data_IF_437730074236
#
_entry.id   IF_437730074236
#
_cell.length_a   1.000
_cell.length_b   1.000
_cell.length_c   1.000
_cell.angle_alpha   90.00
_cell.angle_beta   90.00
_cell.angle_gamma   90.00
#
_symmetry.space_group_name_H-M   'P 1'
#
loop_
_entity.id
_entity.type
_entity.pdbx_description
1 polymer ?
#
# COMPACT_ATOMS: atom_id res chain seq x y z
N UNK A 1 42.01 -69.54 165.66
CA UNK A 1 43.41 -68.51 165.73
C UNK A 1 43.66 -68.15 164.54
N UNK A 2 43.96 -66.74 164.94
CA UNK A 2 44.25 -65.66 163.51
C UNK A 2 46.03 -66.14 162.52
N UNK A 3 45.84 -65.81 161.31
CA UNK A 3 46.96 -65.11 160.52
C UNK A 3 46.96 -65.77 159.53
N UNK A 4 47.14 -65.42 158.46
CA UNK A 4 47.56 -64.10 157.46
C UNK A 4 47.95 -64.41 155.87
N UNK A 5 47.16 -63.58 155.50
CA UNK A 5 47.42 -63.07 153.93
C UNK A 5 48.99 -63.41 153.36
N UNK A 6 49.00 -64.08 152.05
CA UNK A 6 49.57 -62.65 150.90
C UNK A 6 49.27 -62.91 149.82
N UNK A 7 48.79 -62.20 148.70
CA UNK A 7 49.10 -62.03 147.10
C UNK A 7 49.87 -62.46 146.63
N UNK A 8 50.27 -62.64 145.09
CA UNK A 8 50.55 -61.98 143.89
C UNK A 8 49.88 -62.38 142.83
N UNK A 9 48.93 -62.18 142.55
CA UNK A 9 48.97 -60.46 141.83
C UNK A 9 49.79 -60.62 140.32
N UNK A 10 50.27 -61.29 139.75
CA UNK A 10 51.12 -61.37 138.58
C UNK A 10 50.68 -62.58 137.31
N UNK A 11 50.16 -63.82 137.59
CA UNK A 11 49.96 -64.50 136.67
C UNK A 11 48.57 -64.29 136.32
N UNK A 12 47.28 -63.22 136.49
CA UNK A 12 46.69 -62.60 135.93
C UNK A 12 46.32 -62.01 135.11
N UNK A 13 47.39 -61.25 134.60
CA UNK A 13 48.07 -60.03 133.71
C UNK A 13 48.45 -61.17 132.81
N UNK A 14 49.05 -61.73 132.47
CA UNK A 14 49.52 -62.58 130.94
C UNK A 14 48.73 -63.13 130.70
N UNK A 15 47.38 -63.90 131.32
CA UNK A 15 46.63 -64.64 130.66
C UNK A 15 45.18 -63.55 130.14
N UNK A 16 45.13 -62.30 130.79
CA UNK A 16 44.63 -61.10 130.72
C UNK A 16 45.13 -60.64 129.23
N UNK A 17 46.45 -60.59 129.08
CA UNK A 17 47.05 -60.10 127.57
C UNK A 17 46.83 -60.98 126.68
N UNK A 18 46.84 -62.42 126.67
CA UNK A 18 47.21 -63.22 125.77
C UNK A 18 45.24 -63.42 125.06
N UNK A 19 44.65 -63.60 126.17
CA UNK A 19 42.72 -63.06 125.44
C UNK A 19 42.88 -61.77 124.74
N UNK A 20 43.36 -61.01 125.16
CA UNK A 20 42.98 -59.57 124.55
C UNK A 20 43.94 -59.44 123.11
N UNK A 21 45.17 -59.81 123.19
CA UNK A 21 45.58 -59.92 121.84
C UNK A 21 45.13 -61.09 120.40
N UNK A 22 44.33 -62.30 121.09
CA UNK A 22 43.57 -62.78 120.97
C UNK A 22 42.91 -61.90 120.02
N UNK A 23 41.87 -61.56 120.77
CA UNK A 23 40.69 -60.49 120.61
C UNK A 23 41.46 -59.65 119.36
N UNK A 24 42.15 -58.90 119.80
CA UNK A 24 42.69 -57.80 118.32
C UNK A 24 43.31 -58.83 117.03
N UNK A 25 43.79 -60.07 117.20
CA UNK A 25 43.84 -60.60 115.93
C UNK A 25 42.48 -60.63 115.47
N UNK A 26 41.28 -61.44 115.71
CA UNK A 26 40.21 -61.30 115.37
C UNK A 26 39.56 -60.24 115.15
N UNK A 27 39.86 -58.64 115.82
CA UNK A 27 38.94 -57.46 115.73
C UNK A 27 39.81 -56.98 114.05
N UNK A 28 41.17 -57.12 113.92
CA UNK A 28 41.64 -57.10 112.52
C UNK A 28 41.53 -57.57 111.70
N UNK A 29 41.24 -59.42 112.03
CA UNK A 29 40.67 -59.73 110.49
C UNK A 29 39.61 -59.97 110.10
N UNK A 30 38.10 -59.03 111.05
CA UNK A 30 37.21 -58.62 110.68
C UNK A 30 36.89 -56.73 110.26
N UNK A 31 38.12 -56.42 110.56
CA UNK A 31 38.22 -54.85 109.85
C UNK A 31 38.81 -55.12 108.88
N UNK A 32 39.86 -55.98 108.35
CA UNK A 32 40.36 -56.32 107.20
C UNK A 32 39.41 -56.23 106.14
N UNK A 33 38.49 -57.49 106.49
CA UNK A 33 37.13 -58.03 105.81
C UNK A 33 36.14 -57.00 105.57
N UNK A 34 35.87 -56.18 106.69
CA UNK A 34 35.15 -54.98 106.44
C UNK A 34 35.36 -54.07 105.54
N UNK A 35 36.95 -53.49 105.27
CA UNK A 35 37.78 -52.59 104.28
C UNK A 35 37.52 -53.53 103.02
N UNK A 36 37.56 -54.60 103.09
CA UNK A 36 37.25 -55.19 101.63
C UNK A 36 35.98 -54.85 101.46
N UNK A 37 35.14 -55.36 101.84
CA UNK A 37 33.71 -55.13 101.25
C UNK A 37 33.40 -53.61 101.10
N UNK A 38 33.68 -52.19 102.19
CA UNK A 38 33.52 -51.48 101.89
C UNK A 38 34.08 -50.91 100.59
N UNK A 39 35.40 -51.38 99.99
CA UNK A 39 36.33 -51.10 99.13
C UNK A 39 35.33 -51.42 97.67
N UNK A 40 34.73 -53.18 97.88
CA UNK A 40 34.00 -53.56 96.74
C UNK A 40 32.47 -52.51 96.68
N UNK A 41 31.48 -52.48 98.12
CA UNK A 41 30.75 -51.60 97.81
C UNK A 41 30.88 -50.17 96.57
N UNK A 42 31.93 -49.48 97.40
CA UNK A 42 32.30 -48.36 96.81
C UNK A 42 32.83 -48.15 95.27
N UNK A 43 33.42 -50.08 94.70
CA UNK A 43 32.91 -49.70 93.79
C UNK A 43 32.14 -49.92 92.97
N UNK A 44 30.80 -50.86 93.76
CA UNK A 44 29.56 -51.21 92.72
C UNK A 44 28.62 -49.81 93.00
N UNK A 45 28.38 -48.95 93.95
CA UNK A 45 28.69 -47.59 93.56
C UNK A 45 29.22 -46.82 92.59
N UNK A 46 30.42 -46.73 92.22
CA UNK A 46 30.72 -46.58 90.72
C UNK A 46 30.23 -47.22 90.06
N UNK A 47 30.02 -48.20 89.30
CA UNK A 47 29.59 -48.51 88.59
C UNK A 47 27.60 -48.56 88.54
N UNK A 48 27.08 -48.18 89.73
CA UNK A 48 25.97 -48.06 89.30
C UNK A 48 25.48 -46.55 88.86
N UNK A 49 26.49 -45.88 89.28
CA UNK A 49 26.68 -44.61 89.15
C UNK A 49 26.93 -44.15 87.17
N UNK A 50 27.65 -44.98 86.56
CA UNK A 50 28.55 -44.97 85.40
C UNK A 50 27.18 -45.51 84.77
N UNK A 51 26.10 -46.64 85.20
CA UNK A 51 25.23 -46.96 84.40
C UNK A 51 24.43 -46.42 84.13
N UNK A 52 23.86 -45.33 85.61
CA UNK A 52 22.48 -44.55 85.53
C UNK A 52 23.59 -43.49 84.35
N UNK A 53 24.19 -43.07 84.05
CA UNK A 53 24.26 -41.51 83.44
C UNK A 53 24.62 -42.40 81.93
N UNK A 54 24.89 -43.79 81.43
CA UNK A 54 24.33 -44.27 80.51
C UNK A 54 23.39 -44.27 80.09
N UNK A 55 22.54 -44.95 81.02
CA UNK A 55 20.91 -44.94 80.23
C UNK A 55 20.28 -43.52 80.20
N UNK A 56 20.36 -42.10 80.78
CA UNK A 56 20.07 -41.04 80.71
C UNK A 56 20.59 -40.51 79.67
N UNK A 57 22.07 -40.64 78.85
CA UNK A 57 22.15 -39.88 77.58
C UNK A 57 21.80 -41.23 76.41
N UNK A 58 21.55 -42.54 76.87
CA UNK A 58 20.58 -43.09 75.67
C UNK A 58 19.10 -42.92 75.45
N UNK A 59 18.36 -42.41 76.69
CA UNK A 59 16.93 -41.65 76.66
C UNK A 59 17.27 -40.81 75.82
N UNK A 60 18.15 -39.56 76.18
CA UNK A 60 18.32 -38.25 75.67
C UNK A 60 18.51 -38.62 73.98
N UNK A 61 19.40 -39.83 73.26
CA UNK A 61 19.43 -39.99 71.76
C UNK A 61 18.09 -40.50 71.89
N UNK A 62 17.44 -41.41 72.28
CA UNK A 62 16.23 -41.99 71.85
C UNK A 62 15.06 -40.56 71.77
N UNK A 63 15.13 -39.70 72.93
CA UNK A 63 14.34 -38.52 72.33
C UNK A 63 14.60 -37.69 71.80
N UNK A 64 15.67 -37.43 71.06
CA UNK A 64 16.16 -36.77 70.22
C UNK A 64 15.96 -37.26 68.86
N UNK A 65 15.57 -38.62 68.43
CA UNK A 65 15.88 -39.19 67.36
C UNK A 65 14.29 -39.54 66.70
N UNK A 66 13.02 -39.37 67.68
CA UNK A 66 11.95 -39.41 68.31
C UNK A 66 11.12 -37.78 67.54
N UNK A 67 11.99 -37.03 68.12
CA UNK A 67 11.85 -35.31 67.58
C UNK A 67 11.96 -35.35 66.33
N UNK A 68 13.10 -35.60 66.10
CA UNK A 68 13.78 -36.01 64.44
C UNK A 68 13.22 -36.46 63.47
N UNK A 69 12.61 -37.35 63.66
CA UNK A 69 11.42 -38.29 63.11
C UNK A 69 10.26 -37.27 62.97
N UNK A 70 9.56 -36.71 63.85
CA UNK A 70 8.40 -35.74 64.24
C UNK A 70 8.14 -34.29 62.90
N UNK A 71 10.15 -33.57 63.95
CA UNK A 71 9.80 -32.99 62.77
C UNK A 71 10.08 -33.34 61.11
N UNK A 72 10.66 -34.51 60.68
CA UNK A 72 10.48 -34.84 59.15
C UNK A 72 9.02 -34.85 58.93
N UNK A 73 7.88 -35.42 59.68
CA UNK A 73 6.94 -35.46 59.30
C UNK A 73 6.03 -34.51 58.69
N UNK A 74 6.14 -33.59 60.08
CA UNK A 74 5.52 -32.18 59.85
C UNK A 74 6.13 -31.50 59.17
N UNK A 75 7.38 -31.34 58.46
CA UNK A 75 7.97 -30.68 57.42
C UNK A 75 7.50 -31.75 56.01
N UNK A 76 6.95 -32.71 56.23
CA UNK A 76 6.54 -33.03 54.38
C UNK A 76 4.72 -33.13 54.49
N UNK A 77 4.55 -32.87 55.61
CA UNK A 77 2.49 -32.28 55.80
C UNK A 77 2.67 -30.54 55.38
N UNK A 78 3.26 -30.11 55.71
CA UNK A 78 3.74 -28.76 55.49
C UNK A 78 3.95 -28.34 54.14
N UNK A 79 5.10 -29.22 53.64
CA UNK A 79 5.25 -29.43 52.02
C UNK A 79 4.07 -29.90 51.30
N UNK A 80 3.49 -30.66 51.67
CA UNK A 80 2.07 -30.84 51.05
C UNK A 80 0.72 -29.92 51.19
N UNK A 81 0.72 -29.57 52.18
CA UNK A 81 -0.42 -27.82 52.30
C UNK A 81 0.29 -27.22 51.97
N UNK A 82 1.69 -26.69 51.44
CA UNK A 82 1.80 -25.48 50.27
C UNK A 82 1.40 -25.63 49.04
N UNK A 83 1.69 -27.25 48.98
CA UNK A 83 1.31 -27.33 47.66
C UNK A 83 -0.28 -26.90 47.11
N UNK A 84 0.23 -25.69 46.92
CA UNK A 84 -1.19 -24.74 45.91
C UNK A 84 -2.18 -25.87 44.85
N UNK A 85 -3.33 -26.54 45.48
CA UNK A 85 -4.39 -27.00 45.93
C UNK A 85 -4.63 -26.49 44.55
N UNK A 86 -4.42 -26.60 43.20
CA UNK A 86 -5.10 -26.76 41.80
C UNK A 86 -6.14 -27.38 41.91
N UNK A 87 -7.27 -26.04 41.78
CA UNK A 87 -9.03 -26.85 41.58
C UNK A 87 -9.10 -27.50 40.24
N UNK A 88 -10.14 -28.28 40.40
CA UNK A 88 -10.74 -29.07 38.94
C UNK A 88 -11.43 -27.45 38.07
N UNK A 89 -11.91 -26.56 38.75
CA UNK A 89 -12.35 -25.41 38.34
C UNK A 89 -11.34 -24.37 37.62
N UNK A 90 -10.34 -24.38 38.34
CA UNK A 90 -9.54 -23.66 37.44
C UNK A 90 -8.37 -24.00 36.65
N UNK A 91 -8.49 -25.53 36.32
CA UNK A 91 -7.82 -25.83 35.06
C UNK A 91 -8.98 -26.13 33.86
N UNK A 92 -10.46 -26.03 34.77
CA UNK A 92 -11.57 -25.99 33.48
C UNK A 92 -11.79 -24.48 32.90
N UNK A 93 -11.54 -23.38 34.18
CA UNK A 93 -11.56 -22.41 33.26
C UNK A 93 -10.37 -21.73 32.17
N UNK A 94 -9.09 -22.22 32.82
CA UNK A 94 -7.84 -22.76 31.92
C UNK A 94 -8.07 -23.09 30.47
N UNK A 95 -8.53 -24.14 30.30
CA UNK A 95 -8.74 -24.71 29.14
C UNK A 95 -10.11 -23.93 28.53
N UNK A 96 -11.26 -23.62 29.07
CA UNK A 96 -11.79 -22.69 28.34
C UNK A 96 -11.64 -21.68 27.40
N UNK A 97 -10.31 -20.97 28.27
CA UNK A 97 -9.67 -19.33 28.02
C UNK A 97 -8.82 -20.19 26.70
N UNK A 98 -8.02 -21.41 26.90
CA UNK A 98 -7.27 -21.76 25.42
C UNK A 98 -7.78 -22.46 24.14
N UNK A 99 -9.58 -22.59 24.72
CA UNK A 99 -10.10 -23.15 23.94
C UNK A 99 -10.92 -21.48 23.18
N UNK A 100 -11.35 -20.84 23.70
CA UNK A 100 -11.90 -19.32 23.13
C UNK A 100 -10.90 -19.05 22.42
N UNK A 101 -10.04 -18.99 22.74
CA UNK A 101 -8.14 -18.13 22.08
C UNK A 101 -7.92 -18.91 20.74
N UNK A 102 -8.20 -19.72 20.46
CA UNK A 102 -8.06 -20.86 19.88
C UNK A 102 -9.62 -20.20 18.54
N UNK A 103 -10.16 -20.42 19.27
CA UNK A 103 -11.47 -20.04 18.24
C UNK A 103 -11.63 -18.43 17.83
N UNK A 104 -11.20 -17.64 18.43
CA UNK A 104 -11.01 -16.38 18.25
C UNK A 104 -10.09 -15.97 17.24
N UNK A 105 -8.41 -17.11 17.09
CA UNK A 105 -7.72 -16.80 16.20
C UNK A 105 -8.28 -17.41 14.93
N UNK A 106 -9.38 -18.71 14.85
CA UNK A 106 -9.47 -19.94 13.66
C UNK A 106 -10.34 -18.72 12.78
N UNK A 107 -11.25 -17.75 13.47
CA UNK A 107 -12.16 -16.70 12.83
C UNK A 107 -10.74 -15.77 12.31
N UNK A 108 -9.96 -15.17 13.16
CA UNK A 108 -9.36 -14.35 12.51
C UNK A 108 -8.53 -14.63 10.84
N UNK A 109 -7.85 -16.10 11.07
CA UNK A 109 -7.77 -16.75 9.89
C UNK A 109 -8.16 -16.90 9.20
N UNK A 110 -9.98 -17.40 9.05
CA UNK A 110 -10.95 -17.28 8.14
C UNK A 110 -10.74 -16.19 7.44
N UNK A 111 -11.29 -15.07 8.15
CA UNK A 111 -11.27 -13.78 8.07
C UNK A 111 -9.93 -12.88 6.59
N UNK A 112 -9.16 -13.59 6.80
CA UNK A 112 -7.73 -12.91 6.51
C UNK A 112 -7.33 -14.24 5.20
N UNK A 113 -8.15 -15.17 5.16
CA UNK A 113 -8.03 -16.13 4.19
C UNK A 113 -8.84 -15.28 3.55
N UNK A 114 -10.80 -15.02 3.18
CA UNK A 114 -10.87 -14.81 3.22
C UNK A 114 -10.51 -13.32 1.96
N UNK A 115 -9.84 -12.23 2.78
CA UNK A 115 -9.57 -11.01 1.82
C UNK A 115 -8.33 -11.21 1.11
N UNK A 116 -8.10 -12.46 1.39
CA UNK A 116 -6.65 -13.16 0.45
C UNK A 116 -7.21 -13.55 -0.90
N UNK A 117 -8.46 -14.18 -0.61
CA UNK A 117 -8.99 -14.68 -1.89
C UNK A 117 -9.44 -13.45 -2.83
N UNK A 118 -10.23 -12.79 -1.99
CA UNK A 118 -10.55 -11.54 -2.80
C UNK A 118 -9.55 -10.79 -3.52
N UNK A 119 -8.72 -10.39 -2.72
CA UNK A 119 -7.49 -9.48 -3.60
C UNK A 119 -6.70 -10.17 -4.58
N UNK A 120 -6.48 -12.34 -4.29
CA UNK A 120 -6.53 -12.07 -5.54
C UNK A 120 -7.49 -12.62 -6.69
N UNK A 121 -8.51 -12.52 -6.82
CA UNK A 121 -9.46 -12.19 -8.05
C UNK A 121 -9.49 -10.62 -8.86
N UNK A 122 -9.31 -9.99 -7.64
CA UNK A 122 -9.13 -8.26 -7.87
C UNK A 122 -8.18 -8.35 -8.81
N UNK A 123 -6.91 -8.95 -8.44
CA UNK A 123 -5.54 -8.98 -8.85
C UNK A 123 -5.76 -9.90 -10.63
N UNK A 124 -6.30 -10.72 -10.73
CA UNK A 124 -6.79 -11.60 -12.10
C UNK A 124 -7.43 -10.73 -12.93
N UNK A 125 -8.34 -9.86 -12.29
CA UNK A 125 -8.78 -9.01 -13.15
C UNK A 125 -8.01 -7.88 -13.41
N UNK A 126 -7.35 -7.26 -12.63
CA UNK A 126 -6.40 -6.11 -13.52
C UNK A 126 -4.79 -6.86 -13.98
N UNK A 127 -4.90 -7.96 -13.93
CA UNK A 127 -3.90 -9.01 -14.92
C UNK A 127 -4.73 -8.97 -16.27
N UNK A 128 -5.93 -9.09 -16.30
CA UNK A 128 -6.41 -9.90 -17.99
C UNK A 128 -6.79 -8.25 -18.53
N UNK A 129 -7.43 -7.46 -17.65
CA UNK A 129 -6.67 -5.54 -17.62
C UNK A 129 -5.65 -5.25 -18.47
N UNK A 130 -4.40 -5.26 -18.05
CA UNK A 130 -3.19 -5.33 -18.65
C UNK A 130 -2.70 -5.92 -19.79
N UNK A 131 -3.29 -7.12 -19.34
CA UNK A 131 -2.81 -7.75 -21.10
C UNK A 131 -3.48 -7.48 -22.11
N UNK A 132 -4.71 -7.02 -22.11
CA UNK A 132 -5.63 -6.64 -23.34
C UNK A 132 -4.94 -5.20 -23.22
N UNK A 133 -4.75 -4.13 -22.51
CA UNK A 133 -3.96 -3.33 -22.65
C UNK A 133 -2.26 -3.10 -23.82
N UNK A 134 -1.90 -4.02 -23.55
CA UNK A 134 -0.85 -4.82 -23.86
C UNK A 134 -1.05 -5.06 -25.54
N UNK A 135 -1.87 -5.97 -25.71
CA UNK A 135 -2.56 -6.34 -26.73
C UNK A 135 -2.94 -5.22 -28.02
N UNK A 136 -3.62 -4.28 -27.05
CA UNK A 136 -4.23 -2.76 -28.16
C UNK A 136 -3.03 -2.28 -27.97
N UNK A 137 -2.08 -2.45 -27.22
CA UNK A 137 -0.63 -1.35 -27.87
C UNK A 137 0.24 -2.03 -28.95
N UNK A 138 -0.05 -3.37 -28.66
CA UNK A 138 1.17 -3.96 -30.17
C UNK A 138 0.72 -4.34 -31.08
N UNK A 139 -1.07 -4.27 -31.11
CA UNK A 139 -1.82 -4.85 -32.46
C UNK A 139 -2.69 -3.39 -32.65
N UNK A 140 -3.49 -3.19 -31.92
CA UNK A 140 -4.82 -2.45 -31.74
C UNK A 140 -4.71 -1.11 -32.73
N UNK A 141 -3.54 -1.00 -32.08
CA UNK A 141 -3.07 1.04 -31.58
C UNK A 141 -2.24 0.80 -33.71
N UNK A 142 -1.65 -0.19 -34.10
CA UNK A 142 -1.35 -0.23 -35.31
C UNK A 142 -2.41 -0.09 -36.28
N UNK A 143 -3.32 -0.72 -35.89
CA UNK A 143 -4.57 -1.20 -37.02
C UNK A 143 -5.27 0.01 -36.90
N UNK A 144 -5.30 0.66 -36.04
CA UNK A 144 -6.05 2.40 -35.59
C UNK A 144 -5.49 3.26 -36.62
N UNK A 145 -3.63 3.78 -36.32
CA UNK A 145 -3.39 3.72 -36.96
C UNK A 145 -3.05 4.23 -38.37
N UNK A 146 -3.12 3.10 -38.91
CA UNK A 146 -3.19 2.74 -40.30
C UNK A 146 -4.95 3.16 -40.83
N UNK A 147 -5.73 2.57 -39.94
CA UNK A 147 -7.33 3.49 -40.64
C UNK A 147 -7.03 4.90 -40.38
N UNK A 148 -6.26 5.41 -39.38
CA UNK A 148 -6.47 6.92 -39.30
C UNK A 148 -5.90 7.54 -40.61
N UNK A 149 -4.47 6.57 -41.33
CA UNK A 149 -3.87 7.31 -42.09
C UNK A 149 -4.49 7.08 -43.43
N UNK A 150 -5.33 6.18 -43.76
CA UNK A 150 -6.13 6.11 -44.68
C UNK A 150 -7.30 6.84 -44.66
N UNK A 151 -8.30 7.13 -43.88
CA UNK A 151 -9.27 8.55 -43.45
C UNK A 151 -8.21 10.02 -43.86
N UNK A 152 -7.26 10.14 -43.30
CA UNK A 152 -6.61 11.36 -43.27
C UNK A 152 -6.48 11.45 -44.90
N UNK A 153 -6.12 10.55 -45.95
CA UNK A 153 -5.79 10.74 -46.77
C UNK A 153 -7.37 10.84 -47.98
N UNK A 154 -8.06 9.91 -47.81
CA UNK A 154 -9.85 10.13 -48.12
C UNK A 154 -9.87 11.83 -48.22
N UNK A 155 -9.66 12.03 -46.79
CA UNK A 155 -10.21 13.82 -46.65
C UNK A 155 -9.63 14.45 -47.15
N UNK A 156 -8.41 14.70 -47.45
CA UNK A 156 -7.92 15.10 -48.06
C UNK A 156 -8.21 14.95 -49.63
N UNK A 157 -8.29 14.04 -50.37
CA UNK A 157 -8.23 13.85 -51.76
C UNK A 157 -9.75 14.16 -51.92
N UNK A 158 -11.20 14.20 -50.91
CA UNK A 158 -12.49 15.16 -51.21
C UNK A 158 -12.04 16.51 -51.44
N UNK A 159 -11.53 16.46 -50.07
CA UNK A 159 -10.89 18.11 -50.31
C UNK A 159 -10.02 19.05 -51.52
N UNK A 160 -9.32 18.13 -52.07
CA UNK A 160 -8.38 19.03 -53.32
C UNK A 160 -9.72 18.03 -54.35
N UNK A 161 -10.01 17.97 -54.28
CA UNK A 161 -11.48 17.33 -55.72
C UNK A 161 -12.98 18.62 -55.60
N UNK A 162 -12.99 18.97 -54.00
CA UNK A 162 -13.70 19.80 -53.78
C UNK A 162 -13.36 21.57 -54.56
N UNK A 163 -11.80 21.38 -54.45
CA UNK A 163 -10.92 22.26 -54.95
C UNK A 163 -10.58 22.41 -56.05
N UNK A 164 -10.64 21.69 -56.91
CA UNK A 164 -10.61 21.31 -58.32
C UNK A 164 -11.99 21.69 -59.32
N UNK A 165 -13.17 21.39 -58.45
CA UNK A 165 -14.75 21.36 -58.50
C UNK A 165 -14.93 22.96 -58.67
N UNK A 166 -14.43 23.49 -57.07
CA UNK A 166 -15.08 24.79 -56.98
C UNK A 166 -14.30 26.38 -58.38
N UNK A 167 -13.00 25.79 -58.62
CA UNK A 167 -12.14 26.13 -59.72
C UNK A 167 -12.58 26.21 -61.32
N UNK A 168 -13.33 24.51 -61.30
CA UNK A 168 -14.16 24.84 -62.62
C UNK A 168 -14.90 25.55 -62.63
N UNK A 169 -16.11 25.65 -61.50
CA UNK A 169 -17.07 26.33 -61.84
C UNK A 169 -17.14 27.68 -62.06
N UNK A 170 -16.07 28.31 -61.09
CA UNK A 170 -15.33 29.74 -61.12
C UNK A 170 -14.90 30.06 -62.26
N UNK A 171 -14.47 29.22 -63.15
CA UNK A 171 -13.58 29.73 -65.06
C UNK A 171 -15.31 29.50 -65.57
N UNK A 172 -15.86 28.52 -64.99
CA UNK A 172 -16.83 28.40 -66.33
C UNK A 172 -17.88 29.58 -66.39
N UNK A 173 -18.00 30.40 -65.02
CA UNK A 173 -18.88 31.41 -64.89
C UNK A 173 -18.23 32.47 -65.08
N UNK A 174 -17.15 32.93 -64.96
CA UNK A 174 -15.59 33.88 -65.93
C UNK A 174 -16.32 33.76 -67.33
N UNK A 175 -16.11 32.69 -68.05
CA UNK A 175 -16.28 32.80 -69.53
C UNK A 175 -17.10 32.84 -69.79
N UNK A 176 -18.96 32.54 -69.02
CA UNK A 176 -19.80 33.18 -69.15
C UNK A 176 -20.49 34.20 -69.29
N UNK A 177 -19.82 35.10 -68.37
CA UNK A 177 -20.05 36.64 -67.91
C UNK A 177 -19.45 37.13 -69.25
N UNK A 178 -18.32 36.86 -69.66
CA UNK A 178 -16.92 37.18 -70.79
C UNK A 178 -17.91 36.78 -71.93
N UNK A 179 -18.90 36.10 -72.55
CA UNK A 179 -19.27 36.24 -73.59
C UNK A 179 -20.99 36.71 -73.19
N UNK A 180 -21.33 36.85 -72.62
CA UNK A 180 -22.21 37.95 -72.46
C UNK A 180 -21.59 39.25 -72.34
N UNK A 181 -21.15 39.70 -71.77
CA UNK A 181 -20.42 40.78 -71.66
C UNK A 181 -20.23 41.41 -73.35
N UNK A 182 -19.39 40.58 -73.93
CA UNK A 182 -19.12 40.44 -75.67
C UNK A 182 -20.60 40.63 -76.38
N UNK A 183 -21.75 40.22 -76.15
CA UNK A 183 -22.82 39.98 -76.93
C UNK A 183 -23.54 41.38 -77.01
N UNK A 184 -23.17 41.86 -75.42
CA UNK A 184 -23.66 43.14 -75.00
C UNK A 184 -23.16 44.62 -76.29
N UNK A 185 -21.79 44.05 -75.92
CA UNK A 185 -21.38 44.93 -76.53
C UNK A 185 -21.61 44.92 -78.06
N UNK A 186 -21.92 43.62 -78.95
CA UNK A 186 -22.22 43.44 -80.01
C UNK A 186 -23.23 44.02 -80.25
N UNK A 187 -24.09 44.24 -79.13
CA UNK A 187 -25.88 44.86 -79.49
C UNK A 187 -25.90 45.87 -79.26
N UNK A 188 -25.08 46.90 -78.73
CA UNK A 188 -24.71 48.34 -78.52
C UNK A 188 -23.86 48.30 -79.63
N UNK A 189 -23.27 47.87 -80.45
CA UNK A 189 -22.81 48.64 -81.29
C UNK A 189 -23.70 48.50 -82.82
N UNK A 190 -24.38 47.17 -83.06
CA UNK A 190 -25.44 47.01 -83.86
C UNK A 190 -26.47 48.39 -83.85
N UNK A 191 -27.09 48.68 -82.55
CA UNK A 191 -27.99 49.45 -82.76
C UNK A 191 -27.22 51.04 -82.15
N UNK A 192 -26.33 51.28 -82.59
CA UNK A 192 -24.95 52.67 -82.60
C UNK A 192 -25.40 52.75 -84.07
N UNK A 193 -24.94 51.60 -85.28
CA UNK A 193 -24.70 51.76 -86.40
C UNK A 193 -26.20 52.02 -86.90
N UNK A 194 -27.49 51.45 -86.84
CA UNK A 194 -28.82 51.26 -86.67
C UNK A 194 -29.44 52.76 -86.79
N UNK A 195 -29.16 53.06 -85.40
CA UNK A 195 -29.59 54.82 -84.71
C UNK A 195 -29.69 55.81 -86.39
N UNK A 196 -28.74 56.65 -87.12
CA UNK A 196 -29.10 57.14 -87.97
C UNK A 196 -29.47 56.59 -89.32
N UNK A 197 -30.17 55.24 -89.58
CA UNK A 197 -31.13 54.36 -90.48
C UNK A 197 -32.32 54.60 -89.57
N UNK A 198 -32.40 54.62 -88.40
CA UNK A 198 -33.85 54.66 -87.52
C UNK A 198 -34.26 56.14 -87.49
N UNK A 199 -33.69 56.87 -87.15
CA UNK A 199 -33.45 58.58 -87.43
C UNK A 199 -34.05 59.06 -88.61
N UNK A 200 -33.78 58.55 -89.58
CA UNK A 200 -34.16 58.73 -91.02
C UNK A 200 -35.19 58.23 -91.25
N UNK A 201 -35.48 57.12 -90.75
CA UNK A 201 -37.18 56.84 -91.03
C UNK A 201 -37.79 57.95 -90.67
N UNK A 202 -37.70 58.03 -89.26
CA UNK A 202 -38.68 59.08 -88.69
C UNK A 202 -38.86 60.56 -89.46
N UNK A 203 -37.61 60.97 -90.01
CA UNK A 203 -37.95 62.27 -90.69
C UNK A 203 -39.01 62.57 -91.47
N UNK A 204 -39.75 63.99 -91.54
CA UNK A 204 -41.00 64.14 -92.67
C UNK A 204 -40.35 64.05 -93.61
N UNK A 205 -40.91 64.02 -94.48
CA UNK A 205 -40.36 64.01 -96.45
C UNK A 205 -40.20 65.58 -96.77
N UNK A 206 -40.10 66.67 -96.24
CA UNK A 206 -40.37 67.98 -96.24
C UNK A 206 -38.38 67.69 -95.25
N UNK A 207 -38.09 67.50 -94.53
CA UNK A 207 -36.78 67.32 -93.64
C UNK A 207 -36.14 66.18 -94.73
N UNK A 208 -36.39 65.33 -95.03
CA UNK A 208 -35.48 64.49 -95.79
C UNK A 208 -35.04 65.23 -97.14
N UNK A 209 -35.85 66.19 -98.09
CA UNK A 209 -35.70 66.84 -99.34
C UNK A 209 -34.77 68.24 -98.61
N UNK A 210 -34.69 68.74 -97.67
CA UNK A 210 -33.83 69.76 -97.32
C UNK A 210 -32.89 68.74 -96.91
N UNK A 211 -32.43 68.06 -96.44
CA UNK A 211 -31.37 67.25 -96.48
C UNK A 211 -30.56 67.02 -97.50
N UNK A 212 -31.29 66.70 -98.49
CA UNK A 212 -30.50 66.26 -100.38
C UNK A 212 -29.89 67.53 -100.63
N UNK A 213 -30.90 68.40 -100.85
CA UNK A 213 -30.51 69.92 -101.35
C UNK A 213 -29.25 70.55 -100.16
N UNK A 214 -29.50 70.46 -99.32
CA UNK A 214 -28.18 70.68 -98.43
C UNK A 214 -26.70 69.66 -98.64
N UNK A 215 -26.81 68.59 -99.17
CA UNK A 215 -25.67 68.22 -99.63
C UNK A 215 -25.62 68.39 -100.89
N UNK A 216 -26.49 68.21 -101.84
CA UNK A 216 -26.29 68.81 -103.31
C UNK A 216 -25.67 70.56 -103.06
N UNK A 217 -25.83 71.64 -102.24
CA UNK A 217 -25.41 72.54 -102.38
C UNK A 217 -23.39 72.64 -101.80
N UNK A 218 -23.96 71.45 -100.85
CA UNK A 218 -22.40 71.12 -100.21
C UNK A 218 -21.35 70.75 -101.52
N UNK A 219 -21.82 69.85 -102.21
CA UNK A 219 -21.05 69.22 -103.12
C UNK A 219 -20.35 70.54 -103.90
N UNK A 220 -21.52 71.43 -104.29
CA UNK A 220 -21.74 72.32 -105.53
C UNK A 220 -20.26 73.38 -104.81
N UNK A 221 -20.92 73.52 -103.53
CA UNK A 221 -19.31 74.71 -102.16
C UNK A 221 -18.23 74.20 -102.38
N UNK A 222 -18.23 72.39 -102.34
CA UNK A 222 -16.65 72.04 -102.81
C UNK A 222 -15.53 71.86 -104.18
N UNK A 223 -16.38 71.99 -104.76
CA UNK A 223 -16.29 71.76 -106.79
C UNK A 223 -16.12 73.68 -106.49
N UNK A 224 -16.67 74.88 -106.33
CA UNK A 224 -16.58 76.02 -106.00
C UNK A 224 -15.23 76.32 -105.35
N UNK A 225 -15.10 75.61 -104.40
CA UNK A 225 -14.05 75.65 -103.26
C UNK A 225 -12.47 75.08 -104.05
N UNK A 226 -12.72 74.06 -104.80
CA UNK A 226 -12.01 73.63 -105.50
C UNK A 226 -11.36 74.35 -106.90
N UNK A 227 -12.22 74.69 -107.33
CA UNK A 227 -12.19 75.93 -108.53
C UNK A 227 -11.22 77.25 -108.02
N UNK A 228 -11.81 77.88 -106.75
CA UNK A 228 -11.01 78.68 -106.18
C UNK A 228 -9.78 78.56 -105.77
N UNK A 229 -9.48 77.53 -105.38
CA UNK A 229 -8.15 76.84 -105.20
C UNK A 229 -7.19 76.75 -106.42
N UNK A 230 -8.21 76.84 -107.55
CA UNK A 230 -7.52 76.19 -109.06
C UNK A 230 -6.74 77.77 -109.38
N UNK A 231 -8.03 79.11 -108.82
CA UNK A 231 -7.56 80.17 -109.15
C UNK A 231 -6.61 80.91 -108.44
N UNK A 232 -6.67 80.50 -107.17
CA UNK A 232 -6.01 81.42 -106.29
C UNK A 232 -3.97 81.03 -106.34
N UNK A 233 -4.01 79.40 -107.05
CA UNK A 233 -2.49 79.10 -107.40
C UNK A 233 -2.26 79.86 -108.55
N UNK A 234 -2.70 80.94 -109.47
CA UNK A 234 -2.39 81.61 -110.95
C UNK A 234 -2.17 82.44 -110.67
N UNK A 235 -1.70 83.54 -109.21
CA UNK A 235 -1.53 84.75 -109.03
C UNK A 235 -1.09 84.82 -107.41
N UNK A 236 0.63 85.77 -107.78
CA UNK A 236 1.40 86.64 -106.95
C UNK A 236 1.93 85.87 -105.59
N UNK A 237 3.23 85.58 -105.86
CA UNK A 237 4.04 85.71 -104.72
C UNK A 237 4.50 87.31 -104.87
N UNK A 238 4.76 87.47 -103.30
CA UNK A 238 5.52 88.44 -102.91
C UNK A 238 4.47 89.09 -101.31
N UNK A 239 4.95 88.70 -99.94
CA UNK A 239 4.96 90.42 -98.87
C UNK A 239 4.25 89.57 -97.92
N UNK A 240 5.24 88.99 -97.29
CA UNK A 240 6.16 89.55 -95.54
C UNK A 240 5.19 90.16 -94.63
N UNK A 241 5.54 89.40 -93.30
CA UNK A 241 5.19 90.00 -92.25
C UNK A 241 3.30 90.24 -91.37
N UNK A 242 3.25 89.09 -90.18
CA UNK A 242 3.66 89.33 -89.00
C UNK A 242 2.79 88.50 -88.10
N UNK A 243 3.44 88.43 -87.02
CA UNK A 243 3.18 87.77 -85.70
C UNK A 243 2.17 88.02 -85.31
N UNK A 244 1.11 87.79 -84.60
CA UNK A 244 0.33 87.94 -83.42
C UNK A 244 -0.31 86.39 -82.59
N UNK A 245 0.26 86.58 -81.42
CA UNK A 245 -0.02 85.75 -80.28
C UNK A 245 -1.84 86.22 -80.18
N UNK A 246 -2.34 84.53 -79.75
CA UNK A 246 -3.83 84.96 -79.62
C UNK A 246 -4.37 83.39 -78.96
N UNK A 247 -3.98 83.24 -78.24
CA UNK A 247 -4.79 81.77 -77.19
C UNK A 247 -5.88 82.16 -77.06
N UNK A 248 -7.18 81.42 -77.48
CA UNK A 248 -8.26 81.93 -77.90
C UNK A 248 -9.31 80.60 -76.57
N UNK A 249 -8.54 79.54 -76.26
CA UNK A 249 -10.20 78.98 -74.79
C UNK A 249 -11.29 78.99 -75.75
N UNK A 250 -11.94 77.97 -76.26
CA UNK A 250 -13.26 77.72 -76.35
C UNK A 250 -13.50 76.03 -75.92
N UNK A 251 -13.49 76.50 -74.73
CA UNK A 251 -14.27 75.18 -73.72
C UNK A 251 -15.30 74.13 -74.61
N UNK A 252 -14.65 72.99 -74.84
CA UNK A 252 -15.72 71.74 -75.30
C UNK A 252 -16.45 71.34 -73.70
N UNK A 253 -16.94 72.00 -72.98
CA UNK A 253 -17.83 71.05 -71.96
C UNK A 253 -17.75 69.40 -72.63
N UNK A 254 -16.72 68.89 -72.52
CA UNK A 254 -17.03 67.49 -71.69
C UNK A 254 -18.08 67.35 -71.28
N UNK A 255 -19.54 67.00 -71.16
CA UNK A 255 -20.41 66.40 -70.40
C UNK A 255 -20.07 65.46 -70.34
N UNK A 256 -19.53 64.96 -68.96
CA UNK A 256 -19.36 63.39 -68.25
C UNK A 256 -21.31 63.47 -68.00
N UNK A 257 -21.65 62.31 -69.00
CA UNK A 257 -22.77 62.00 -68.62
C UNK A 257 -22.36 60.92 -67.32
N UNK A 258 -22.58 61.33 -66.49
CA UNK A 258 -22.63 59.85 -65.15
C UNK A 258 -24.17 59.82 -65.36
N UNK A 259 -24.06 58.63 -66.53
CA UNK A 259 -25.23 57.74 -65.68
C UNK A 259 -25.05 56.69 -65.19
N UNK A 260 -24.05 56.48 -64.01
CA UNK A 260 -24.68 55.43 -63.20
C UNK A 260 -26.23 55.59 -62.79
N UNK A 261 -27.03 54.57 -63.85
CA UNK A 261 -27.82 53.94 -62.96
C UNK A 261 -27.82 52.77 -62.15
N UNK A 262 -27.60 53.21 -60.92
CA UNK A 262 -27.48 51.61 -59.63
C UNK A 262 -28.39 50.87 -59.63
N UNK A 263 -28.32 49.73 -60.31
CA UNK A 263 -29.40 48.61 -60.32
C UNK A 263 -29.47 48.53 -58.27
N UNK A 264 -30.93 48.15 -57.95
CA UNK A 264 -31.29 48.57 -56.89
C UNK A 264 -30.44 46.65 -55.76
N UNK A 265 -29.75 47.30 -55.24
CA UNK A 265 -28.56 46.38 -54.43
C UNK A 265 -29.66 45.79 -53.49
N UNK A 266 -30.09 44.22 -54.11
CA UNK A 266 -30.73 43.38 -53.76
C UNK A 266 -29.45 43.10 -52.04
N UNK A 267 -30.30 43.26 -51.02
CA UNK A 267 -29.70 42.81 -49.55
C UNK A 267 -29.70 41.18 -49.40
N UNK A 268 -29.39 40.31 -50.43
CA UNK A 268 -29.72 38.80 -49.84
C UNK A 268 -29.01 39.28 -48.43
N UNK A 269 -29.55 39.08 -47.35
CA UNK A 269 -29.34 38.79 -46.26
C UNK A 269 -29.14 37.45 -45.93
N UNK A 270 -27.74 36.54 -46.46
CA UNK A 270 -27.16 35.29 -45.99
C UNK A 270 -26.75 35.28 -44.72
N UNK A 271 -27.79 35.33 -44.06
CA UNK A 271 -27.26 34.37 -42.56
C UNK A 271 -26.65 33.20 -42.93
N UNK A 272 -25.65 33.00 -43.44
CA UNK A 272 -24.80 31.94 -43.21
C UNK A 272 -23.57 32.23 -42.46
N UNK A 273 -23.48 31.21 -41.24
CA UNK A 273 -23.10 31.39 -39.58
C UNK A 273 -21.41 32.10 -40.13
N UNK A 274 -21.12 33.47 -39.29
CA UNK A 274 -19.80 33.43 -38.70
C UNK A 274 -20.16 33.17 -37.60
N UNK A 275 -19.31 31.85 -37.10
CA UNK A 275 -18.87 31.36 -35.85
C UNK A 275 -18.20 29.97 -36.30
N UNK A 276 -17.69 29.85 -36.30
CA UNK A 276 -16.58 28.65 -36.32
C UNK A 276 -15.45 29.16 -35.94
N UNK A 277 -14.56 30.00 -35.61
CA UNK A 277 -13.00 30.45 -34.67
C UNK A 277 -12.92 30.20 -33.56
N UNK A 278 -14.03 29.87 -32.67
CA UNK A 278 -14.31 29.87 -30.92
C UNK A 278 -14.01 28.26 -30.32
N UNK A 279 -14.06 27.42 -31.25
CA UNK A 279 -14.16 26.16 -30.63
C UNK A 279 -13.01 25.46 -31.12
N UNK A 280 -11.71 26.34 -31.50
CA UNK A 280 -10.69 25.62 -31.12
C UNK A 280 -9.74 25.49 -29.96
N UNK A 281 -10.26 27.24 -29.66
CA UNK A 281 -9.25 27.58 -28.23
C UNK A 281 -10.11 27.01 -27.25
N UNK A 282 -11.00 26.42 -27.00
CA UNK A 282 -11.82 25.41 -26.24
C UNK A 282 -12.11 24.15 -26.07
N UNK A 283 -11.34 23.62 -27.48
CA UNK A 283 -10.79 22.19 -27.08
C UNK A 283 -9.52 22.30 -26.73
N UNK A 284 -8.56 23.29 -27.06
CA UNK A 284 -7.33 23.26 -26.95
C UNK A 284 -6.98 23.46 -24.90
N UNK A 285 -7.75 24.16 -24.77
CA UNK A 285 -7.95 24.73 -23.14
C UNK A 285 -8.78 23.36 -22.21
N UNK A 286 -9.55 22.35 -22.87
CA UNK A 286 -10.06 21.68 -22.27
C UNK A 286 -9.74 20.38 -22.06
N UNK A 287 -8.33 20.00 -23.25
CA UNK A 287 -7.15 18.93 -23.50
C UNK A 287 -5.92 19.18 -22.34
N UNK A 288 -5.41 20.71 -21.80
CA UNK A 288 -4.74 20.99 -21.33
C UNK A 288 -4.59 20.11 -19.58
N UNK A 289 -5.39 20.25 -19.19
CA UNK A 289 -5.75 19.26 -17.51
C UNK A 289 -5.31 17.69 -17.84
N UNK A 290 -5.72 17.14 -18.86
CA UNK A 290 -5.71 15.95 -19.61
C UNK A 290 -4.00 15.48 -20.10
N UNK A 291 -3.73 16.39 -20.52
CA UNK A 291 -2.32 15.97 -20.86
C UNK A 291 -1.28 16.29 -19.72
N UNK A 292 -1.50 17.43 -18.77
CA UNK A 292 -0.77 17.44 -17.65
C UNK A 292 -0.59 16.23 -16.80
N UNK A 293 -2.09 15.69 -16.17
CA UNK A 293 -2.31 14.44 -15.72
C UNK A 293 -1.81 13.28 -16.56
N UNK A 294 -1.60 12.88 -17.75
CA UNK A 294 -0.83 11.82 -18.42
C UNK A 294 0.83 12.12 -18.32
N UNK A 295 1.21 13.17 -18.12
CA UNK A 295 2.41 13.50 -18.10
C UNK A 295 2.96 13.69 -17.00
N UNK A 296 2.33 13.61 -15.88
CA UNK A 296 2.46 13.36 -14.14
C UNK A 296 2.80 11.95 -14.20
N UNK A 297 1.77 11.41 -14.81
CA UNK A 297 2.17 9.48 -14.94
C UNK A 297 2.85 9.02 -15.59
N UNK A 298 3.22 9.64 -16.50
CA UNK A 298 4.69 8.62 -17.14
C UNK A 298 5.83 9.31 -16.15
N UNK A 299 6.09 10.75 -15.59
CA UNK A 299 7.19 10.96 -15.01
C UNK A 299 7.30 9.97 -13.26
N UNK A 300 5.94 9.92 -12.93
CA UNK A 300 6.08 8.42 -11.96
C UNK A 300 6.22 7.29 -12.32
N UNK A 301 5.89 7.02 -13.42
CA UNK A 301 6.60 5.51 -14.16
C UNK A 301 7.88 5.53 -14.08
N UNK A 302 8.51 6.34 -15.10
CA UNK A 302 9.94 6.69 -14.91
C UNK A 302 11.32 6.73 -14.40
N UNK A 303 10.16 7.16 -12.68
CA UNK A 303 10.60 7.20 -11.22
C UNK A 303 10.47 6.15 -10.73
N UNK A 304 9.65 5.04 -10.55
CA UNK A 304 9.88 3.99 -10.60
C UNK A 304 10.33 2.97 -10.97
N UNK A 305 10.94 3.53 -12.55
CA UNK A 305 11.74 2.93 -13.40
C UNK A 305 13.16 2.31 -12.98
N UNK A 306 13.60 3.95 -12.82
CA UNK A 306 15.14 4.34 -11.67
C UNK A 306 15.12 3.94 -10.21
N UNK A 307 14.09 3.52 -9.92
CA UNK A 307 14.44 2.61 -8.54
C UNK A 307 15.16 1.03 -8.79
N UNK A 308 15.40 0.26 -9.95
CA UNK A 308 16.28 -0.89 -9.44
C UNK A 308 15.05 -2.44 -9.22
N UNK A 309 15.14 -3.23 -9.88
CA UNK A 309 14.59 -4.12 -9.46
C UNK A 309 14.71 -4.34 -7.48
N UNK A 310 13.22 -4.33 -7.18
CA UNK A 310 13.42 -4.19 -5.25
C UNK A 310 14.55 -5.40 -5.28
N UNK A 311 14.99 -5.85 -4.53
CA UNK A 311 16.21 -6.60 -4.04
C UNK A 311 15.36 -6.83 -2.99
N UNK A 312 13.85 -8.12 -3.61
CA UNK A 312 13.15 -8.63 -2.46
C UNK A 312 14.19 -9.67 -1.79
N UNK A 313 15.16 -9.41 -1.10
CA UNK A 313 15.58 -10.44 0.00
C UNK A 313 14.59 -11.16 0.66
N UNK A 314 14.30 -12.44 0.26
CA UNK A 314 13.53 -13.06 1.22
C UNK A 314 14.30 -13.42 2.49
N UNK A 315 13.75 -13.07 3.23
CA UNK A 315 14.55 -13.33 4.48
C UNK A 315 13.78 -14.57 4.90
N UNK A 316 14.44 -15.49 4.68
CA UNK A 316 14.14 -17.35 4.69
C UNK A 316 14.46 -17.09 6.42
N UNK A 317 13.39 -17.16 7.05
CA UNK A 317 13.86 -17.43 8.45
C UNK A 317 13.15 -18.98 8.40
N UNK A 318 14.43 -19.44 8.66
CA UNK A 318 14.23 -21.45 8.78
C UNK A 318 14.58 -21.68 10.62
N UNK A 319 13.16 -21.62 10.38
CA UNK A 319 12.36 -22.01 12.09
C UNK A 319 13.24 -23.31 12.34
N UNK A 320 13.93 -23.29 13.46
CA UNK A 320 14.53 -24.11 13.99
C UNK A 320 13.80 -25.00 14.89
N UNK A 321 12.83 -26.46 14.65
CA UNK A 321 12.09 -26.78 15.93
C UNK A 321 13.28 -26.56 17.64
N UNK A 322 12.81 -26.42 18.66
CA UNK A 322 13.38 -26.32 19.88
C UNK A 322 12.43 -27.39 20.58
N UNK A 323 12.83 -28.38 20.81
CA UNK A 323 12.41 -29.44 21.57
C UNK A 323 11.80 -29.20 22.94
N UNK A 324 10.50 -28.53 23.34
CA UNK A 324 10.10 -28.27 24.54
C UNK A 324 10.08 -28.89 25.97
N UNK A 325 10.50 -30.21 25.60
CA UNK A 325 11.13 -31.01 26.91
C UNK A 325 12.44 -31.78 26.45
N UNK A 326 13.50 -31.78 27.30
CA UNK A 326 14.44 -32.67 27.49
C UNK A 326 13.77 -33.96 27.52
N UNK A 327 13.12 -35.01 26.78
CA UNK A 327 12.56 -36.60 27.48
C UNK A 327 14.13 -37.03 28.31
N UNK A 328 13.83 -37.15 29.38
CA UNK A 328 14.70 -37.53 30.03
C UNK A 328 14.96 -38.95 29.59
N UNK A 329 16.02 -39.45 29.96
CA UNK A 329 15.78 -40.42 28.90
C UNK A 329 15.90 -42.09 29.60
N UNK A 330 15.11 -42.57 28.91
CA UNK A 330 14.05 -43.59 29.33
C UNK A 330 15.11 -44.95 29.93
N UNK A 331 15.63 -44.87 30.80
CA UNK A 331 16.28 -46.15 31.52
C UNK A 331 15.11 -46.97 31.43
N UNK A 332 15.15 -48.14 30.59
CA UNK A 332 14.43 -49.09 30.63
C UNK A 332 13.83 -49.62 31.62
N UNK A 333 12.67 -49.65 31.62
CA UNK A 333 11.71 -50.39 32.67
C UNK A 333 11.44 -51.35 32.68
N UNK A 334 12.86 -52.06 33.89
CA UNK A 334 12.79 -53.59 34.84
C UNK A 334 11.62 -54.02 34.92
N UNK A 335 10.36 -54.41 34.44
CA UNK A 335 9.91 -55.26 34.99
C UNK A 335 10.18 -56.34 35.91
N UNK A 336 9.89 -56.10 36.92
CA UNK A 336 10.51 -57.50 37.77
C UNK A 336 9.50 -59.17 37.07
N UNK A 337 10.55 -60.18 36.61
CA UNK A 337 9.83 -61.70 36.35
C UNK A 337 9.11 -62.04 37.14
N UNK A 338 7.86 -62.20 36.77
CA UNK A 338 6.98 -63.21 37.87
C UNK A 338 7.92 -64.25 37.98
N UNK A 339 7.66 -64.96 39.01
CA UNK A 339 8.91 -65.58 39.96
C UNK A 339 8.12 -65.64 41.26
N UNK A 340 8.00 -66.54 41.93
CA UNK A 340 7.09 -67.27 43.08
C UNK A 340 8.22 -66.91 44.35
N UNK A 341 7.42 -66.18 45.15
CA UNK A 341 8.13 -65.83 46.63
C UNK A 341 6.85 -66.32 47.47
N UNK A 342 7.16 -66.65 48.60
CA UNK A 342 6.03 -67.09 50.12
C UNK A 342 6.22 -66.00 50.69
N UNK A 343 5.39 -65.67 51.37
CA UNK A 343 4.90 -65.15 52.33
C UNK A 343 5.75 -63.87 53.02
N UNK A 344 5.13 -62.86 53.07
CA UNK A 344 5.34 -61.52 53.30
C UNK A 344 4.67 -61.04 54.35
N UNK A 345 4.80 -61.47 55.51
CA UNK A 345 3.84 -60.73 57.03
C UNK A 345 4.05 -59.52 56.98
N UNK A 346 2.26 -58.94 57.15
CA UNK A 346 1.82 -57.30 57.31
C UNK A 346 2.88 -56.94 58.50
N UNK A 347 4.38 -56.57 58.29
CA UNK A 347 4.90 -55.89 60.13
C UNK A 347 4.44 -54.30 59.83
N UNK A 348 3.88 -53.67 59.24
CA UNK A 348 3.25 -52.26 59.46
C UNK A 348 2.78 -52.41 60.91
N UNK A 349 3.16 -51.09 61.86
CA UNK A 349 2.88 -50.83 63.10
C UNK A 349 1.49 -50.06 62.55
N UNK A 350 0.42 -50.34 62.85
CA UNK A 350 -0.97 -49.65 62.52
C UNK A 350 -1.18 -48.33 64.08
N UNK A 351 -1.86 -47.55 63.61
CA UNK A 351 -2.26 -47.01 65.20
C UNK A 351 -3.16 -47.20 65.90
N UNK A 352 -3.70 -48.15 65.41
CA UNK A 352 -4.73 -49.21 66.59
C UNK A 352 -3.99 -50.37 67.47
N UNK A 353 -2.48 -50.77 66.87
CA UNK A 353 -1.64 -51.28 67.76
C UNK A 353 -1.34 -50.46 69.16
N UNK A 354 -0.93 -49.34 68.57
CA UNK A 354 -0.19 -48.48 69.22
C UNK A 354 -0.94 -47.86 70.73
N UNK A 355 -1.98 -47.74 69.96
CA UNK A 355 -3.25 -48.10 71.07
C UNK A 355 -4.07 -48.73 71.77
N UNK A 356 -3.46 -49.68 71.24
CA UNK A 356 -3.63 -51.02 72.44
C UNK A 356 -2.93 -51.07 73.40
N UNK A 357 -1.71 -51.25 73.33
CA UNK A 357 -0.46 -51.00 74.03
C UNK A 357 -0.43 -49.48 75.34
N UNK A 358 -1.18 -48.82 74.84
CA UNK A 358 -0.97 -47.23 75.85
C UNK A 358 -2.94 -47.65 76.93
N UNK A 359 -3.71 -48.96 76.81
CA UNK A 359 -4.51 -49.13 77.45
C UNK A 359 -4.06 -50.27 78.90
N UNK A 360 -2.81 -50.91 78.71
CA UNK A 360 -2.22 -52.36 79.39
C UNK A 360 -1.95 -51.70 80.75
N UNK A 361 -1.87 -50.67 80.84
CA UNK A 361 -1.41 -50.00 82.05
C UNK A 361 -2.43 -49.17 83.13
N UNK A 362 -3.49 -49.49 83.10
CA UNK A 362 -4.36 -49.08 83.62
C UNK A 362 -5.17 -50.10 84.20
N UNK A 363 -5.19 -51.42 85.32
CA UNK A 363 -5.55 -52.32 86.27
C UNK A 363 -4.72 -52.30 87.66
N UNK A 364 -5.48 -51.94 88.44
CA UNK A 364 -4.42 -51.70 90.17
C UNK A 364 -3.21 -52.69 90.57
#
# INVERSE_FOLDING_TARGET
MEEKKVKPEEQSAEESAFQEALLEFQIEKKEAATDKVLFDLKQVEKKNKEYNERNDKLKEEQQAHIRRILRRIEEKEQEKDAKEVVTRNDVEESLKDKWQYAKDKEQILKDLLFRTEETDQQLLVKQSERDYWLDYKNVGSKTDANKIKSLKKDIKEVKDDFQRTAEYYRNALKAMKEENDSLIEMHVKKNKEQAPENAVRYLDKCSCREIEENEWLKEEAADLQDESLQDEIKGVEHGEYSETDGEESLRRATVSCQKKKSFPKIQCKTEIGKSQDRDEELQEKSLTPILNSLFEVERDFQEYLKLGPLVSNPMCVVGRAMPIHKESEETPSKSPPKGDYIGESDRHITAQMIKALSKEKVSP
#
